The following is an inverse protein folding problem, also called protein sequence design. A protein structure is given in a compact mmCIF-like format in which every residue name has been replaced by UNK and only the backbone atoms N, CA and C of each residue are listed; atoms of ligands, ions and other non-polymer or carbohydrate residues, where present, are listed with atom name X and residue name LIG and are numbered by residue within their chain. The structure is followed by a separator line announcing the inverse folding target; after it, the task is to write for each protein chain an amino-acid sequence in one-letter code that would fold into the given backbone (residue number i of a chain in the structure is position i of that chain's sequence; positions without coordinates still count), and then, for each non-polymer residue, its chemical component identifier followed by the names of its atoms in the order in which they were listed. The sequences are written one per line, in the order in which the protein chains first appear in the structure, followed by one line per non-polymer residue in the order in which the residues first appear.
data_IF_688446545866
#
_entry.id   IF_688446545866
#
_cell.length_a   1.000
_cell.length_b   1.000
_cell.length_c   1.000
_cell.angle_alpha   90.00
_cell.angle_beta   90.00
_cell.angle_gamma   90.00
#
_symmetry.space_group_name_H-M   'P 1'
#
loop_
_entity.id
_entity.type
_entity.pdbx_description
1 polymer ?
#
# COMPACT_ATOMS: atom_id res chain seq x y z
N UNK A 1 4.48 24.63 3.30
CA UNK A 1 3.69 23.53 3.81
C UNK A 1 3.72 23.30 5.28
N UNK A 2 2.38 23.25 5.78
CA UNK A 2 2.11 23.01 6.85
C UNK A 2 1.78 21.28 7.22
N UNK A 3 2.34 20.90 8.64
CA UNK A 3 2.47 19.66 9.34
C UNK A 3 1.21 19.30 8.70
N UNK A 4 0.39 19.60 8.67
CA UNK A 4 -1.15 19.06 8.08
C UNK A 4 -1.27 18.64 6.37
N UNK A 5 -0.81 19.42 6.08
CA UNK A 5 -0.99 19.49 4.69
C UNK A 5 0.12 18.14 4.38
N UNK A 6 1.12 18.30 4.90
CA UNK A 6 2.31 17.36 4.78
C UNK A 6 1.84 15.54 5.03
N UNK A 7 1.11 15.81 6.18
CA UNK A 7 0.26 14.52 6.73
C UNK A 7 -0.37 14.36 5.40
N UNK A 8 -1.51 15.16 5.24
CA UNK A 8 -2.32 14.48 3.65
C UNK A 8 -1.76 14.20 2.77
N UNK A 9 -0.46 14.56 2.27
CA UNK A 9 -0.08 14.38 0.73
C UNK A 9 0.39 13.08 1.05
N UNK A 10 0.84 12.87 2.17
CA UNK A 10 1.38 11.19 2.90
C UNK A 10 0.33 10.54 2.75
N UNK A 11 -0.68 10.95 3.13
CA UNK A 11 -1.77 9.61 3.11
C UNK A 11 -2.38 9.67 1.00
N UNK A 12 -2.49 10.60 1.32
CA UNK A 12 -2.44 10.22 -0.63
C UNK A 12 -1.52 9.72 -1.37
N UNK A 13 -0.45 9.16 -0.94
CA UNK A 13 0.49 8.40 -1.46
C UNK A 13 0.48 7.22 -1.22
N UNK A 14 -0.04 7.14 -0.32
CA UNK A 14 -0.32 5.56 0.46
C UNK A 14 -1.36 4.62 -0.41
N UNK A 15 -2.12 5.70 -1.23
CA UNK A 15 -2.83 5.03 -2.56
C UNK A 15 -2.54 4.33 -3.77
N UNK A 16 -1.44 5.33 -3.84
CA UNK A 16 -0.49 4.74 -5.15
C UNK A 16 -0.43 3.64 -5.23
N UNK A 17 -0.51 2.53 -6.18
CA UNK A 17 -0.86 1.28 -6.42
C UNK A 17 -2.29 0.43 -6.10
N UNK A 18 -2.32 1.15 -5.34
CA UNK A 18 -3.72 0.35 -4.75
C UNK A 18 -4.94 1.00 -5.72
N UNK A 19 -6.12 -0.43 -5.54
CA UNK A 19 -7.16 -0.60 -6.62
C UNK A 19 -8.04 0.56 -5.31
N UNK A 20 -8.33 1.63 -5.86
CA UNK A 20 -9.48 2.96 -5.85
C UNK A 20 -10.25 3.06 -6.58
N UNK A 21 -11.66 3.51 -5.59
CA UNK A 21 -12.66 3.52 -5.84
C UNK A 21 -12.72 5.65 -6.66
N UNK A 22 -12.76 5.94 -7.26
CA UNK A 22 -13.19 7.83 -7.80
C UNK A 22 -14.64 7.62 -8.18
N UNK A 23 -15.26 8.99 -7.45
CA UNK A 23 -16.63 9.33 -7.72
C UNK A 23 -16.48 10.35 -8.07
N UNK A 24 -16.78 10.67 -8.94
CA UNK A 24 -16.73 12.22 -9.86
C UNK A 24 -18.31 13.41 -9.63
N UNK A 25 -18.04 14.28 -9.48
CA UNK A 25 -18.59 15.47 -9.27
C UNK A 25 -20.35 15.34 -10.16
N UNK A 26 -19.82 14.76 -11.30
CA UNK A 26 -21.44 13.81 -11.98
C UNK A 26 -21.96 12.46 -11.70
N UNK A 27 -21.14 12.17 -10.56
CA UNK A 27 -21.62 11.07 -10.10
C UNK A 27 -21.51 9.46 -10.74
N UNK A 28 -20.65 9.72 -11.44
CA UNK A 28 -19.94 8.64 -12.25
C UNK A 28 -19.11 8.11 -11.00
N UNK A 29 -18.75 6.42 -11.67
CA UNK A 29 -17.75 5.87 -10.46
C UNK A 29 -16.99 4.93 -11.63
N UNK A 30 -15.47 5.01 -10.78
CA UNK A 30 -14.67 3.92 -11.44
C UNK A 30 -13.82 3.24 -10.81
N UNK A 31 -13.80 2.55 -11.06
CA UNK A 31 -12.55 1.76 -10.22
C UNK A 31 -11.53 1.03 -10.79
N UNK A 32 -10.32 1.46 -9.97
CA UNK A 32 -9.02 0.55 -10.83
C UNK A 32 -7.97 1.00 -10.21
N UNK A 33 -6.50 0.84 -10.23
CA UNK A 33 -5.25 0.96 -9.98
C UNK A 33 -5.12 2.27 -9.87
N UNK A 34 -4.74 2.58 -8.71
CA UNK A 34 -4.20 4.85 -8.86
C UNK A 34 -2.91 3.98 -9.14
N UNK A 35 -2.26 4.32 -10.57
CA UNK A 35 -0.97 4.62 -11.27
C UNK A 35 -0.60 5.94 -10.66
N UNK A 36 -0.67 6.86 -10.23
CA UNK A 36 0.09 7.86 -10.16
C UNK A 36 -1.12 9.58 -10.07
N UNK A 37 -1.26 10.26 -9.20
CA UNK A 37 -1.76 11.34 -8.92
C UNK A 37 -0.50 12.67 -8.51
N UNK A 38 -1.12 13.93 -9.26
CA UNK A 38 -0.85 14.80 -8.93
C UNK A 38 -0.76 15.54 -7.71
N UNK A 39 0.24 15.90 -6.53
CA UNK A 39 -0.37 16.15 -5.41
C UNK A 39 -0.79 17.83 -5.53
N UNK A 40 -0.42 18.61 -6.41
CA UNK A 40 -0.84 19.83 -6.87
C UNK A 40 -2.62 20.29 -6.83
N UNK A 41 -3.07 19.08 -7.85
CA UNK A 41 -4.43 19.45 -8.51
C UNK A 41 -5.20 18.30 -8.37
N UNK A 42 -4.51 17.22 -7.83
CA UNK A 42 -5.20 15.73 -7.67
C UNK A 42 -5.57 14.94 -8.98
N UNK A 43 -5.34 15.64 -10.50
CA UNK A 43 -5.10 14.65 -11.44
C UNK A 43 -4.60 13.57 -11.12
N UNK A 44 -5.22 12.44 -11.54
CA UNK A 44 -4.54 11.31 -11.46
C UNK A 44 -5.52 10.38 -12.73
N UNK A 45 -4.55 9.38 -12.38
CA UNK A 45 -4.55 7.52 -13.85
C UNK A 45 -4.84 6.55 -12.51
N UNK A 46 -5.41 6.14 -13.39
CA UNK A 46 -6.01 5.12 -12.95
C UNK A 46 -5.64 3.94 -14.23
N UNK A 47 -5.31 2.57 -13.72
CA UNK A 47 -4.61 1.54 -14.58
C UNK A 47 -6.05 0.67 -14.11
N UNK A 48 -5.81 -1.21 -15.39
CA UNK A 48 -6.81 -1.71 -15.04
C UNK A 48 -7.94 -1.34 -14.49
N UNK A 49 -8.59 -0.24 -15.16
CA UNK A 49 -9.86 0.37 -14.27
C UNK A 49 -10.97 -0.43 -15.25
N UNK A 50 -12.03 0.16 -14.33
CA UNK A 50 -13.77 -0.19 -14.82
C UNK A 50 -14.56 1.41 -14.32
N UNK A 51 -15.74 0.96 -15.48
CA UNK A 51 -16.60 1.92 -15.39
C UNK A 51 -17.62 0.99 -14.28
N UNK A 52 -18.89 2.32 -14.10
CA UNK A 52 -19.80 1.71 -12.75
C UNK A 52 -20.98 0.60 -13.49
N UNK A 53 -20.80 0.25 -15.13
CA UNK A 53 -21.10 -0.94 -15.18
C UNK A 53 -20.19 -2.42 -15.68
N UNK A 54 -18.97 -2.07 -14.65
CA UNK A 54 -17.76 -2.96 -15.38
C UNK A 54 -17.25 -3.21 -16.70
N UNK A 55 -17.76 -1.96 -17.47
CA UNK A 55 -16.78 -2.38 -18.73
C UNK A 55 -15.49 -1.63 -18.57
N UNK A 56 -14.79 -2.71 -19.05
CA UNK A 56 -12.92 -2.35 -18.73
C UNK A 56 -12.32 -0.91 -19.69
N UNK A 57 -11.27 -0.24 -18.89
CA UNK A 57 -10.94 0.63 -19.21
C UNK A 57 -9.51 0.71 -18.91
N UNK A 58 -8.58 0.74 -19.94
CA UNK A 58 -7.36 0.20 -20.10
C UNK A 58 -6.44 1.03 -18.92
N UNK A 59 -6.67 2.56 -19.17
CA UNK A 59 -6.50 3.33 -18.63
C UNK A 59 -6.90 4.68 -18.73
N UNK A 60 -7.81 5.59 -17.33
CA UNK A 60 -8.07 6.74 -17.60
C UNK A 60 -7.73 7.51 -16.52
N UNK A 61 -7.75 9.27 -17.66
CA UNK A 61 -7.18 10.32 -16.69
C UNK A 61 -8.29 10.83 -16.06
N UNK A 62 -8.40 11.65 -14.92
CA UNK A 62 -9.19 12.05 -14.71
C UNK A 62 -8.65 13.40 -13.68
N UNK A 63 -9.67 14.77 -14.38
CA UNK A 63 -8.97 15.76 -13.76
C UNK A 63 -9.06 15.85 -12.33
N UNK A 64 -8.77 16.45 -11.31
CA UNK A 64 -9.12 16.60 -10.14
C UNK A 64 -9.92 17.68 -9.67
N UNK A 65 -10.45 18.33 -11.21
CA UNK A 65 -11.95 19.27 -11.05
C UNK A 65 -13.01 18.77 -10.94
N UNK A 66 -12.74 17.35 -10.89
CA UNK A 66 -14.48 17.04 -11.67
C UNK A 66 -14.02 15.53 -10.29
N UNK A 67 -13.26 15.00 -9.90
CA UNK A 67 -13.17 14.44 -8.68
C UNK A 67 -13.73 14.65 -7.12
N UNK A 68 -14.58 13.71 -6.46
CA UNK A 68 -15.28 14.31 -5.55
C UNK A 68 -14.98 13.54 -4.32
N UNK A 69 -14.73 11.86 -4.86
CA UNK A 69 -14.17 10.81 -3.86
C UNK A 69 -13.40 10.59 -4.00
N UNK A 70 -12.27 9.82 -3.53
CA UNK A 70 -11.17 9.03 -4.12
C UNK A 70 -11.40 8.08 -2.70
N UNK A 71 -11.35 6.60 -2.50
CA UNK A 71 -11.64 5.97 -0.89
C UNK A 71 -10.46 4.38 -2.14
N UNK A 72 -10.22 3.81 -0.64
CA UNK A 72 -10.45 2.60 -1.05
C UNK A 72 -10.50 1.32 -0.10
N UNK A 73 -11.27 0.57 -0.21
CA UNK A 73 -11.42 -0.43 0.58
C UNK A 73 -10.47 -1.55 1.09
N UNK A 74 -9.16 -1.35 0.55
CA UNK A 74 -7.80 -2.04 1.02
C UNK A 74 -7.57 -1.51 1.84
N UNK A 75 -6.93 -2.83 3.62
CA UNK A 75 -6.36 -2.00 4.37
C UNK A 75 -4.83 -1.66 3.64
N UNK A 76 -4.54 -1.03 4.56
CA UNK A 76 -2.88 -0.45 4.50
C UNK A 76 -2.53 -1.86 5.61
N UNK A 77 -1.45 -2.36 5.11
CA UNK A 77 -0.30 -3.39 5.53
C UNK A 77 -0.08 -2.63 6.91
N UNK A 78 -0.28 -3.71 7.78
CA UNK A 78 0.72 -3.85 8.81
C UNK A 78 1.68 -4.00 9.63
N UNK A 79 3.07 -3.30 8.93
CA UNK A 79 4.26 -3.90 8.57
C UNK A 79 5.13 -3.55 10.34
N UNK A 80 4.41 -2.27 10.64
CA UNK A 80 4.41 -2.55 12.90
C UNK A 80 4.39 -3.94 13.23
N UNK A 81 2.97 -4.55 12.64
CA UNK A 81 2.78 -5.77 13.58
C UNK A 81 3.76 -6.56 12.85
N UNK A 82 3.92 -6.84 11.91
CA UNK A 82 4.99 -7.72 11.66
C UNK A 82 6.38 -7.49 12.21
N UNK A 83 6.69 -6.69 12.11
CA UNK A 83 8.02 -6.30 12.53
C UNK A 83 7.69 -6.73 14.31
N UNK A 84 7.25 -6.32 15.27
CA UNK A 84 7.07 -7.20 16.18
C UNK A 84 6.91 -8.50 16.56
N UNK A 85 6.17 -9.24 15.14
CA UNK A 85 6.15 -10.80 15.35
C UNK A 85 8.21 -11.47 15.05
N UNK A 86 8.19 -10.62 14.09
CA UNK A 86 9.68 -10.37 13.67
C UNK A 86 10.78 -10.51 14.69
N UNK A 87 10.83 -9.44 15.84
CA UNK A 87 11.08 -9.37 17.16
C UNK A 87 11.19 -10.23 18.07
N UNK A 88 10.21 -11.04 18.02
CA UNK A 88 10.11 -12.80 18.94
C UNK A 88 10.87 -13.29 18.30
N UNK A 89 11.35 -13.84 17.10
CA UNK A 89 12.16 -14.52 16.72
C UNK A 89 13.66 -14.06 16.50
N UNK A 90 13.61 -12.82 16.20
CA UNK A 90 14.87 -12.41 15.86
C UNK A 90 15.05 -11.44 16.87
N UNK A 91 15.26 -11.78 18.03
CA UNK A 91 15.72 -10.37 19.26
C UNK A 91 16.25 -9.66 18.91
N UNK A 92 16.39 -8.02 19.43
CA UNK A 92 17.13 -7.24 19.20
C UNK A 92 17.57 -7.19 17.44
N UNK A 93 17.32 -7.32 16.58
CA UNK A 93 18.25 -7.85 15.09
C UNK A 93 16.92 -7.04 14.12
N UNK A 94 15.90 -6.36 14.52
CA UNK A 94 14.75 -6.18 13.70
C UNK A 94 14.59 -4.15 13.68
N UNK A 95 14.78 -4.03 12.66
CA UNK A 95 14.69 -2.70 12.24
C UNK A 95 13.51 -2.30 11.54
N UNK A 96 12.76 -1.43 11.86
CA UNK A 96 11.54 -1.26 11.49
C UNK A 96 11.82 0.55 10.52
N UNK A 97 11.35 -0.15 8.98
CA UNK A 97 11.50 1.51 8.41
C UNK A 97 10.03 1.47 7.79
N UNK A 98 9.35 2.40 8.50
CA UNK A 98 7.72 2.25 8.24
C UNK A 98 7.42 2.99 6.94
N UNK A 99 8.13 4.12 6.88
CA UNK A 99 7.77 5.13 6.07
C UNK A 99 8.36 4.94 4.71
N UNK A 100 9.62 4.17 4.61
CA UNK A 100 9.96 3.32 3.32
C UNK A 100 9.17 2.13 3.10
N UNK A 101 8.54 1.27 3.97
CA UNK A 101 7.92 0.53 3.65
C UNK A 101 8.62 -1.24 3.84
N UNK A 102 9.72 -1.14 4.27
CA UNK A 102 10.67 -2.71 4.78
C UNK A 102 11.02 -2.45 6.22
N UNK A 103 11.44 -3.47 6.58
CA UNK A 103 11.83 -4.17 7.41
C UNK A 103 12.93 -4.75 7.26
N UNK A 104 14.59 -4.41 8.08
CA UNK A 104 15.47 -5.23 7.91
C UNK A 104 15.42 -6.36 9.02
N UNK A 105 16.22 -7.35 8.92
CA UNK A 105 16.45 -8.53 9.87
C UNK A 105 17.94 -9.10 10.09
N UNK A 106 18.49 -8.47 11.06
CA UNK A 106 20.13 -9.11 11.00
C UNK A 106 20.51 -8.22 9.78
N UNK A 107 20.17 -6.82 9.50
CA UNK A 107 20.69 -5.99 8.55
C UNK A 107 21.26 -6.73 7.35
N UNK A 108 20.96 -8.18 7.02
CA UNK A 108 20.94 -8.73 5.87
C UNK A 108 19.56 -9.50 5.22
N UNK A 109 18.82 -9.00 5.68
CA UNK A 109 17.51 -9.97 5.65
C UNK A 109 16.14 -8.66 5.24
N UNK A 110 15.90 -8.27 3.89
CA UNK A 110 14.47 -7.43 4.04
C UNK A 110 13.33 -8.15 3.51
N UNK A 111 12.42 -7.26 4.64
CA UNK A 111 11.04 -7.88 4.41
C UNK A 111 10.52 -6.66 4.24
N UNK A 112 9.12 -7.02 3.16
CA UNK A 112 8.27 -5.84 2.76
C UNK A 112 6.91 -7.00 2.85
N UNK A 113 5.41 -6.07 2.53
CA UNK A 113 4.63 -6.51 2.60
C UNK A 113 4.82 -7.42 2.11
N UNK A 114 5.08 -7.55 0.86
CA UNK A 114 5.23 -8.82 -0.56
C UNK A 114 6.26 -10.00 0.56
N UNK A 115 6.58 -10.13 1.52
CA UNK A 115 7.64 -11.11 2.10
C UNK A 115 8.79 -10.52 2.15
N UNK A 116 10.08 -11.53 2.11
CA UNK A 116 11.15 -11.25 1.90
C UNK A 116 11.84 -11.30 0.92
N UNK A 117 12.48 -10.36 0.49
CA UNK A 117 12.49 -9.70 -1.16
C UNK A 117 13.92 -9.64 -0.92
N UNK A 118 15.19 -9.79 -0.28
CA UNK A 118 16.03 -9.65 0.14
C UNK A 118 17.15 -10.58 1.17
N UNK A 119 17.74 -11.73 0.66
CA UNK A 119 18.53 -12.54 1.59
C UNK A 119 18.19 -13.53 1.34
N UNK A 120 18.98 -14.79 2.35
CA UNK A 120 18.87 -16.48 1.51
C UNK A 120 19.41 -16.47 2.94
N UNK A 121 18.95 -18.52 3.11
CA UNK A 121 19.72 -19.28 4.22
C UNK A 121 18.93 -19.48 5.36
N UNK A 122 18.72 -20.16 6.24
CA UNK A 122 17.87 -20.32 7.43
C UNK A 122 17.07 -19.31 7.90
N UNK A 123 17.94 -18.18 7.98
CA UNK A 123 17.66 -17.25 8.39
C UNK A 123 16.24 -16.38 8.26
N UNK A 124 16.55 -16.35 6.64
CA UNK A 124 15.41 -16.01 5.38
C UNK A 124 14.64 -16.82 5.37
N UNK A 125 14.79 -18.13 5.47
CA UNK A 125 13.39 -18.98 5.68
C UNK A 125 12.83 -18.89 6.70
N UNK A 126 13.19 -18.56 7.71
CA UNK A 126 13.01 -18.60 9.38
C UNK A 126 11.79 -17.24 9.06
N UNK A 127 12.02 -15.95 8.45
CA UNK A 127 11.27 -14.45 8.07
C UNK A 127 10.53 -15.05 7.61
N UNK A 128 10.56 -15.42 7.05
CA UNK A 128 9.57 -15.76 5.49
C UNK A 128 8.36 -16.80 6.29
N UNK A 129 8.67 -17.62 6.94
CA UNK A 129 7.97 -18.33 7.63
C UNK A 129 6.80 -17.44 8.48
N UNK A 130 7.66 -16.60 9.43
CA UNK A 130 7.04 -15.47 10.39
C UNK A 130 5.87 -14.93 9.53
N UNK A 131 6.35 -14.34 8.40
CA UNK A 131 5.52 -13.45 7.06
C UNK A 131 4.42 -14.40 6.84
N UNK A 132 4.46 -15.37 6.62
CA UNK A 132 3.25 -16.40 6.17
C UNK A 132 2.05 -17.12 6.74
N UNK A 133 2.84 -16.87 7.94
CA UNK A 133 1.74 -16.82 9.19
C UNK A 133 0.91 -15.91 9.89
N UNK A 134 1.95 -14.66 9.61
CA UNK A 134 1.13 -13.37 10.11
C UNK A 134 -0.22 -12.89 8.75
N UNK A 135 0.34 -13.20 7.41
CA UNK A 135 -0.63 -13.57 6.43
C UNK A 135 -1.67 -13.92 6.29
N UNK A 136 -1.59 -15.51 7.45
CA UNK A 136 -2.68 -16.29 7.21
C UNK A 136 -3.63 -15.70 8.14
N UNK A 137 -2.82 -15.57 9.11
CA UNK A 137 -3.61 -14.85 10.60
C UNK A 137 -4.73 -13.36 9.93
N UNK A 138 -4.19 -12.82 9.19
CA UNK A 138 -4.61 -11.42 8.49
C UNK A 138 -5.99 -11.76 8.33
N UNK A 139 -5.85 -12.65 7.03
CA UNK A 139 -6.98 -13.72 6.31
C UNK A 139 -8.40 -14.04 7.27
N UNK A 140 -7.68 -14.46 8.16
CA UNK A 140 -8.93 -15.46 9.36
C UNK A 140 -9.78 -14.03 9.53
N UNK A 141 -9.22 -12.42 9.49
CA UNK A 141 -9.99 -11.42 9.99
C UNK A 141 -11.23 -10.87 9.17
#
# INVERSE_FOLDING_TARGET
MSAAERRFLSEVATLIDKRVVVVTMDKKTYTGVLAGIDPNNLNLCLSEAEDEKGQPIDKILLSGNIVAQIFTTEKSFNLRGLAERLEKVFPRMVKLYEKEGFIWVMDKIKVTEKGVVEGTGPAAERAQRVYSQFISELQRE
#
